data_IF_586057333144
#
_entry.id   IF_586057333144
#
_cell.length_a   1.000
_cell.length_b   1.000
_cell.length_c   1.000
_cell.angle_alpha   90.00
_cell.angle_beta   90.00
_cell.angle_gamma   90.00
#
_symmetry.space_group_name_H-M   'P 1'
#
loop_
_entity.id
_entity.type
_entity.pdbx_description
1 polymer ?
#
# COMPACT_ATOMS: atom_id res chain seq x y z
N UNK A 1 -16.06 14.34 -6.73
CA UNK A 1 -14.89 13.62 -7.61
C UNK A 1 -15.52 12.33 -7.23
N UNK A 2 -16.18 11.47 -9.07
CA UNK A 2 -16.43 10.13 -8.27
C UNK A 2 -15.32 9.16 -8.38
N UNK A 3 -14.27 9.55 -9.30
CA UNK A 3 -13.24 8.31 -9.35
C UNK A 3 -11.83 8.47 -8.38
N UNK A 4 -11.50 7.78 -7.60
CA UNK A 4 -10.32 7.97 -6.54
C UNK A 4 -8.92 7.60 -7.54
N UNK A 5 -8.82 8.61 -8.51
CA UNK A 5 -6.98 8.70 -9.11
C UNK A 5 -5.87 9.63 -8.66
N UNK A 6 -6.13 9.86 -7.39
CA UNK A 6 -5.13 10.70 -6.54
C UNK A 6 -3.79 10.00 -6.93
N UNK A 7 -3.98 8.62 -6.77
CA UNK A 7 -2.55 7.72 -6.71
C UNK A 7 -2.24 6.91 -8.11
N UNK A 8 -3.13 7.04 -9.22
CA UNK A 8 -2.84 6.59 -10.32
C UNK A 8 -1.17 6.89 -11.22
N UNK A 9 -1.38 7.56 -10.99
CA UNK A 9 0.66 8.56 -11.41
C UNK A 9 1.72 8.05 -10.90
N UNK A 10 1.31 7.41 -9.37
CA UNK A 10 2.32 6.58 -8.48
C UNK A 10 2.06 5.37 -9.14
N UNK A 11 1.18 4.74 -8.81
CA UNK A 11 0.48 3.49 -9.49
C UNK A 11 1.65 2.94 -11.01
N UNK A 12 1.41 3.56 -11.97
CA UNK A 12 2.27 3.71 -13.23
C UNK A 12 3.50 3.44 -12.89
N UNK A 13 3.68 5.26 -12.20
CA UNK A 13 5.37 5.45 -12.22
C UNK A 13 5.71 3.68 -11.35
N UNK A 14 5.44 3.09 -10.27
CA UNK A 14 5.75 1.70 -9.58
C UNK A 14 5.59 0.89 -10.68
N UNK A 15 4.98 0.52 -11.40
CA UNK A 15 4.92 -0.36 -12.20
C UNK A 15 6.15 -0.73 -13.75
N UNK A 16 6.39 0.73 -13.87
CA UNK A 16 7.34 1.31 -14.90
C UNK A 16 8.79 1.29 -14.29
N UNK A 17 8.65 1.53 -12.79
CA UNK A 17 10.26 1.22 -12.03
C UNK A 17 10.02 -0.56 -11.85
N UNK A 18 9.71 -1.21 -11.44
CA UNK A 18 9.58 -2.57 -11.12
C UNK A 18 9.45 -3.33 -12.27
N UNK A 19 9.00 -3.06 -13.67
CA UNK A 19 8.86 -3.67 -14.93
C UNK A 19 8.31 -5.27 -14.89
N UNK A 20 9.22 -6.23 -15.48
CA UNK A 20 8.41 -7.14 -15.52
C UNK A 20 8.71 -8.16 -14.06
N UNK A 21 7.74 -9.00 -13.44
CA UNK A 21 7.37 -9.56 -12.29
C UNK A 21 7.98 -11.08 -12.54
N UNK A 22 8.85 -11.19 -11.36
CA UNK A 22 10.21 -12.83 -11.32
C UNK A 22 8.51 -13.81 -11.50
N UNK A 23 7.35 -13.43 -11.28
CA UNK A 23 6.48 -14.50 -10.99
C UNK A 23 5.37 -13.86 -10.65
N UNK A 24 4.24 -14.62 -11.03
CA UNK A 24 2.40 -13.88 -10.65
C UNK A 24 1.72 -14.92 -10.78
N UNK A 25 0.86 -14.67 -10.12
CA UNK A 25 0.20 -15.55 -9.47
C UNK A 25 -1.70 -14.88 -9.35
N UNK A 26 -2.51 -15.56 -9.81
CA UNK A 26 -3.91 -15.06 -9.24
C UNK A 26 -3.81 -15.61 -7.80
N UNK A 27 -4.59 -14.85 -7.57
CA UNK A 27 -5.61 -15.23 -5.72
C UNK A 27 -6.03 -16.06 -6.03
N UNK A 28 -5.96 -17.37 -5.27
CA UNK A 28 -6.91 -18.12 -3.89
C UNK A 28 -6.98 -18.41 -2.92
N UNK A 29 -8.45 -18.22 -2.02
CA UNK A 29 -8.54 -17.88 -0.64
C UNK A 29 -8.57 -19.31 0.03
N UNK A 30 -8.12 -20.33 -1.22
CA UNK A 30 -8.17 -21.55 -0.44
C UNK A 30 -6.20 -21.51 0.01
N UNK A 31 -5.38 -20.84 -0.44
CA UNK A 31 -4.09 -21.20 -0.51
C UNK A 31 -3.73 -19.93 0.52
N UNK A 32 -4.13 -18.86 1.15
CA UNK A 32 -4.20 -18.07 2.05
C UNK A 32 -3.68 -18.52 3.39
N UNK A 33 -1.92 -18.19 3.56
CA UNK A 33 -1.33 -18.99 4.83
C UNK A 33 -2.30 -18.46 6.03
N UNK A 34 -1.62 -18.87 7.11
CA UNK A 34 -2.89 -19.06 8.33
C UNK A 34 -2.51 -17.80 8.93
N UNK A 35 -3.56 -16.60 9.04
CA UNK A 35 -3.48 -16.04 9.77
C UNK A 35 -4.29 -15.99 11.25
N UNK A 36 -3.23 -15.65 12.32
CA UNK A 36 -3.13 -15.51 13.89
C UNK A 36 -3.98 -14.67 14.50
N UNK A 37 -4.58 -13.91 13.91
CA UNK A 37 -5.54 -12.89 14.36
C UNK A 37 -4.98 -11.69 15.50
N UNK A 38 -3.42 -11.76 15.71
CA UNK A 38 -2.56 -11.11 16.45
C UNK A 38 -1.14 -11.43 16.29
N UNK A 39 -0.47 -10.32 16.76
CA UNK A 39 1.25 -9.79 16.26
C UNK A 39 2.05 -11.39 16.70
N UNK A 40 2.38 -12.11 16.46
CA UNK A 40 3.23 -12.70 16.63
C UNK A 40 5.12 -12.30 16.79
N UNK A 41 5.77 -12.88 18.03
CA UNK A 41 7.57 -12.32 18.11
C UNK A 41 8.19 -13.23 17.80
N UNK A 42 8.57 -13.16 16.36
CA UNK A 42 9.40 -14.08 15.89
C UNK A 42 11.00 -13.41 16.04
N UNK A 43 11.52 -14.34 16.91
CA UNK A 43 13.27 -13.93 17.92
C UNK A 43 13.83 -14.27 17.11
N UNK A 44 15.25 -13.93 17.13
CA UNK A 44 16.64 -13.78 16.04
C UNK A 44 17.06 -15.50 16.27
N UNK A 45 16.92 -15.72 17.07
CA UNK A 45 17.42 -17.07 17.20
C UNK A 45 16.39 -18.19 16.44
N UNK A 46 14.98 -17.87 16.36
CA UNK A 46 14.07 -18.73 15.44
C UNK A 46 13.85 -18.43 14.29
N UNK A 47 14.52 -16.75 13.57
CA UNK A 47 14.66 -16.25 12.14
C UNK A 47 15.30 -17.01 11.40
N UNK A 48 14.66 -17.77 10.19
CA UNK A 48 15.47 -17.66 8.96
C UNK A 48 16.45 -16.48 8.79
N UNK A 49 15.73 -15.78 8.53
CA UNK A 49 16.65 -14.29 7.37
C UNK A 49 15.29 -13.02 8.69
N UNK A 50 15.90 -12.15 8.00
CA UNK A 50 15.20 -10.65 8.06
C UNK A 50 15.26 -9.75 6.64
N UNK A 51 13.77 -9.17 6.65
CA UNK A 51 14.07 -9.04 5.13
C UNK A 51 13.62 -7.26 5.78
N UNK A 52 14.62 -6.32 4.92
CA UNK A 52 14.29 -4.93 5.07
C UNK A 52 15.50 -4.47 6.40
N UNK A 53 15.74 -5.46 7.29
CA UNK A 53 16.50 -4.93 8.49
C UNK A 53 18.24 -4.54 8.20
N UNK A 54 18.31 -4.05 9.31
CA UNK A 54 19.75 -3.32 9.35
C UNK A 54 20.02 -2.12 8.19
N UNK A 55 21.22 -2.53 7.70
CA UNK A 55 21.56 -1.64 6.72
C UNK A 55 20.91 -2.00 5.61
N UNK A 56 19.71 -2.75 5.23
CA UNK A 56 19.15 -3.09 4.03
C UNK A 56 17.66 -2.33 4.08
N UNK A 57 17.45 -1.98 2.54
CA UNK A 57 16.48 -0.74 2.06
C UNK A 57 14.93 -1.81 2.23
N UNK A 58 13.95 -0.72 2.75
CA UNK A 58 12.72 -1.50 2.86
C UNK A 58 11.93 -0.03 2.80
N UNK A 59 11.02 -0.48 2.11
CA UNK A 59 9.87 0.32 1.81
C UNK A 59 8.44 -0.80 1.92
N UNK A 60 7.18 0.41 2.44
CA UNK A 60 5.90 -0.11 1.84
C UNK A 60 4.88 0.61 1.99
N UNK A 61 4.06 0.48 1.07
CA UNK A 61 2.90 2.03 1.21
C UNK A 61 1.35 1.13 0.21
N UNK A 62 0.68 1.52 0.51
CA UNK A 62 -0.54 0.91 -0.07
C UNK A 62 -1.12 2.29 -0.73
N UNK A 63 -1.60 1.86 -2.31
CA UNK A 63 -2.26 3.15 -3.32
C UNK A 63 -3.65 2.43 -3.55
N UNK A 64 -4.84 3.69 -3.85
CA UNK A 64 -6.12 3.12 -3.86
C UNK A 64 -6.49 3.95 -5.53
N UNK A 65 -7.23 2.71 -6.62
CA UNK A 65 -7.69 3.25 -7.67
C UNK A 65 -8.77 2.79 -7.69
N UNK A 66 -9.58 3.96 -8.62
CA UNK A 66 -10.93 3.39 -8.82
C UNK A 66 -11.14 2.92 -10.60
N UNK A 67 -9.61 2.95 -11.11
CA UNK A 67 -9.53 2.62 -12.18
C UNK A 67 -9.04 1.19 -12.60
N UNK A 68 -9.94 0.27 -13.26
CA UNK A 68 -10.03 -1.25 -12.90
C UNK A 68 -8.62 -1.94 -13.80
N UNK A 69 -8.39 -1.03 -14.74
CA UNK A 69 -6.94 -1.34 -15.68
C UNK A 69 -5.86 -1.46 -15.29
N UNK A 70 -5.40 -0.55 -13.90
CA UNK A 70 -4.54 -0.57 -12.97
C UNK A 70 -4.39 -1.57 -11.97
N UNK A 71 -5.62 -2.53 -11.95
CA UNK A 71 -5.70 -3.62 -11.25
C UNK A 71 -6.95 -4.52 -11.45
N UNK A 72 -6.80 -5.28 -12.39
CA UNK A 72 -7.82 -5.50 -13.27
C UNK A 72 -8.73 -7.15 -12.21
N UNK A 73 -7.16 -7.46 -11.73
CA UNK A 73 -8.00 -8.69 -10.74
C UNK A 73 -6.59 -9.02 -9.49
N UNK A 74 -7.68 -9.67 -8.99
CA UNK A 74 -7.28 -10.02 -7.38
C UNK A 74 -6.04 -11.16 -7.63
N UNK A 75 -4.87 -10.58 -7.05
CA UNK A 75 -3.33 -11.35 -8.11
C UNK A 75 -2.03 -10.62 -6.96
N UNK A 76 -1.01 -11.78 -6.96
CA UNK A 76 0.61 -11.32 -6.35
C UNK A 76 1.48 -11.12 -7.39
N UNK A 77 2.31 -10.44 -6.76
CA UNK A 77 3.42 -9.72 -7.80
C UNK A 77 4.88 -10.34 -7.00
N UNK A 78 6.02 -11.16 -7.39
CA UNK A 78 6.90 -11.42 -6.97
C UNK A 78 7.99 -10.77 -7.98
N UNK A 79 8.87 -10.08 -6.96
CA UNK A 79 10.25 -9.26 -7.96
C UNK A 79 11.64 -9.59 -7.07
N UNK A 80 11.72 -10.89 -7.33
CA UNK A 80 13.17 -11.58 -6.72
C UNK A 80 12.79 -13.12 -6.19
N UNK A 81 13.76 -13.74 -5.08
CA UNK A 81 13.75 -15.12 -4.68
C UNK A 81 12.42 -14.92 -3.95
N UNK A 82 11.92 -16.16 -4.09
CA UNK A 82 10.78 -16.36 -2.78
C UNK A 82 11.03 -16.83 -1.71
N UNK A 83 10.54 -17.28 -0.39
CA UNK A 83 10.96 -17.53 0.68
C UNK A 83 11.53 -18.24 1.08
N UNK A 84 11.76 -19.28 0.68
CA UNK A 84 12.36 -20.89 0.36
C UNK A 84 13.82 -20.79 -0.40
N UNK A 85 13.66 -19.99 -1.33
CA UNK A 85 15.07 -19.40 -2.06
C UNK A 85 16.34 -18.33 -1.06
N UNK A 86 15.26 -17.61 -0.26
CA UNK A 86 15.93 -16.59 0.52
C UNK A 86 16.84 -17.33 2.06
N UNK A 87 18.37 -16.48 1.57
CA UNK A 87 19.38 -17.54 3.01
C UNK A 87 20.10 -16.37 3.76
N UNK A 88 19.56 -15.31 3.34
CA UNK A 88 20.29 -14.44 4.39
C UNK A 88 19.32 -13.22 4.27
N UNK A 89 19.62 -11.70 5.04
CA UNK A 89 18.99 -10.77 4.97
C UNK A 89 19.15 -9.94 3.85
N UNK A 90 17.95 -9.64 3.12
CA UNK A 90 17.91 -8.63 1.52
C UNK A 90 17.22 -7.56 1.78
N UNK A 91 17.06 -6.96 0.65
CA UNK A 91 16.28 -5.38 0.27
C UNK A 91 15.13 -5.92 0.32
N UNK A 92 13.88 -5.19 1.09
CA UNK A 92 12.17 -5.36 0.95
C UNK A 92 11.59 -3.99 0.39
N UNK A 93 10.46 -5.06 -0.34
CA UNK A 93 9.66 -3.83 -0.50
C UNK A 93 8.00 -4.86 -0.51
N UNK A 94 6.73 -3.97 0.25
CA UNK A 94 5.80 -4.47 0.00
C UNK A 94 4.89 -3.34 -0.44
N UNK A 95 4.40 -3.83 -1.27
CA UNK A 95 3.56 -2.67 -1.89
C UNK A 95 1.91 -3.25 -2.65
N UNK A 96 0.83 -2.40 -2.04
CA UNK A 96 -0.32 -3.15 -2.05
C UNK A 96 -1.09 -2.16 -3.18
N UNK A 97 -1.91 -2.32 -4.21
CA UNK A 97 -2.34 -1.45 -4.79
C UNK A 97 -4.02 -2.17 -5.05
N UNK A 98 -4.89 -1.27 -4.74
CA UNK A 98 -6.19 -1.53 -4.11
C UNK A 98 -7.17 -1.16 -5.26
N UNK A 99 -7.96 -1.44 -6.22
CA UNK A 99 -8.93 -1.38 -7.06
C UNK A 99 -9.96 -1.75 -5.38
N UNK A 100 -11.10 0.21 -5.89
CA UNK A 100 -11.94 0.68 -4.90
C UNK A 100 -12.90 0.77 -5.87
N UNK A 101 -14.39 0.53 -5.58
CA UNK A 101 -15.43 1.41 -5.64
C UNK A 101 -15.88 2.71 -5.64
N UNK A 102 -16.45 3.68 -6.04
CA UNK A 102 -16.54 4.83 -6.03
C UNK A 102 -16.92 5.40 -4.93
N UNK A 103 -15.82 5.58 -4.16
CA UNK A 103 -16.44 6.50 -2.87
C UNK A 103 -16.89 7.25 -2.72
N UNK A 104 -17.62 7.56 -2.95
CA UNK A 104 -18.64 9.24 -2.91
C UNK A 104 -17.97 10.36 -1.71
N UNK A 105 -16.76 10.68 -2.27
CA UNK A 105 -16.48 11.93 -1.54
C UNK A 105 -16.76 13.12 -1.29
N UNK A 106 -18.43 13.56 -1.77
CA UNK A 106 -19.46 14.21 -1.09
C UNK A 106 -19.89 13.90 0.20
N UNK A 107 -19.46 12.74 0.49
CA UNK A 107 -20.25 12.15 1.94
C UNK A 107 -18.56 12.24 2.39
N UNK A 108 -18.34 13.22 3.05
CA UNK A 108 -17.34 13.05 3.73
C UNK A 108 -16.42 11.93 4.87
N UNK A 109 -18.05 12.43 5.67
CA UNK A 109 -17.66 11.00 6.58
C UNK A 109 -17.53 9.86 6.32
N UNK A 110 -18.51 9.81 5.54
CA UNK A 110 -18.50 8.09 5.23
C UNK A 110 -17.31 7.64 4.01
N UNK A 111 -16.33 8.60 3.40
CA UNK A 111 -15.24 8.44 2.62
C UNK A 111 -14.61 8.42 3.41
N UNK A 112 -13.88 8.91 4.53
CA UNK A 112 -13.39 9.16 5.96
C UNK A 112 -13.16 8.03 6.36
N UNK A 113 -14.33 7.35 6.93
CA UNK A 113 -14.63 6.31 7.44
C UNK A 113 -13.83 4.59 6.40
N UNK A 114 -14.50 5.10 5.40
CA UNK A 114 -13.64 4.04 4.28
C UNK A 114 -12.16 3.68 4.24
N UNK A 115 -11.76 4.97 3.92
CA UNK A 115 -10.35 4.94 3.55
C UNK A 115 -9.49 4.38 4.66
N UNK A 116 -9.99 5.12 6.35
CA UNK A 116 -9.67 4.91 7.01
C UNK A 116 -9.44 3.23 7.45
N UNK A 117 -10.59 2.91 7.14
CA UNK A 117 -10.87 0.93 7.13
C UNK A 117 -9.88 0.44 6.27
N UNK A 118 -10.12 1.23 5.64
CA UNK A 118 -8.61 0.43 4.35
C UNK A 118 -7.57 0.39 4.90
N UNK A 119 -6.46 1.12 5.33
CA UNK A 119 -5.61 1.83 5.95
C UNK A 119 -5.33 0.83 7.20
N UNK A 120 -6.49 0.27 8.11
CA UNK A 120 -6.28 -0.21 9.00
C UNK A 120 -6.13 -1.73 8.62
N UNK A 121 -6.34 -2.02 7.53
CA UNK A 121 -5.88 -3.68 7.05
C UNK A 121 -4.22 -3.95 7.08
N UNK A 122 -3.48 -2.63 6.57
CA UNK A 122 -2.16 -2.86 6.54
C UNK A 122 -1.23 -3.33 7.30
N UNK A 123 -2.01 -3.27 9.11
CA UNK A 123 -1.64 -3.29 10.45
C UNK A 123 -2.17 -4.26 10.76
N UNK A 124 -3.32 -5.25 10.29
CA UNK A 124 -3.62 -6.26 10.95
C UNK A 124 -3.90 -7.60 10.06
N UNK A 125 -2.78 -7.64 9.45
CA UNK A 125 -2.70 -8.72 8.89
C UNK A 125 -1.53 -9.88 9.93
N UNK A 126 -1.72 -10.71 10.16
CA UNK A 126 -1.03 -11.61 10.96
C UNK A 126 -0.11 -12.98 10.21
N UNK A 127 -0.10 -13.45 9.64
CA UNK A 127 0.58 -14.77 9.29
C UNK A 127 1.51 -14.95 9.74
N UNK A 128 1.33 -16.22 10.34
CA UNK A 128 1.79 -17.46 10.87
C UNK A 128 3.40 -17.56 10.72
N UNK A 129 3.95 -17.06 11.80
CA UNK A 129 5.81 -17.16 11.94
C UNK A 129 6.42 -15.81 10.60
N UNK A 130 5.32 -15.03 10.24
CA UNK A 130 5.67 -13.68 9.46
C UNK A 130 5.34 -13.21 10.60
N UNK A 131 6.43 -12.64 11.42
CA UNK A 131 6.10 -11.13 11.94
C UNK A 131 6.50 -9.99 10.93
N UNK A 132 6.17 -8.53 10.82
CA UNK A 132 5.65 -7.32 10.39
C UNK A 132 6.29 -6.58 11.08
N UNK A 133 7.29 -5.51 11.38
CA UNK A 133 7.50 -3.91 11.66
C UNK A 133 6.90 -2.81 11.06
N UNK A 134 6.22 -2.18 10.49
CA UNK A 134 5.86 -1.36 10.19
C UNK A 134 6.09 -0.22 11.01
N UNK A 135 7.06 0.97 10.41
CA UNK A 135 7.06 2.59 10.78
C UNK A 135 6.58 3.45 10.21
N UNK A 136 5.32 3.80 11.09
CA UNK A 136 3.77 4.53 10.43
C UNK A 136 5.17 6.02 10.10
N UNK A 137 5.86 6.45 10.52
CA UNK A 137 6.43 7.60 10.15
C UNK A 137 8.05 7.54 8.99
N UNK A 138 8.24 6.24 8.11
CA UNK A 138 9.30 6.48 7.24
C UNK A 138 8.72 5.55 5.65
N UNK A 139 7.86 4.83 6.36
CA UNK A 139 7.09 3.66 5.24
C UNK A 139 7.87 3.18 5.30
N UNK A 140 8.87 2.16 6.16
CA UNK A 140 9.62 1.35 6.34
C UNK A 140 8.79 0.21 6.92
N UNK A 141 8.85 -1.01 6.27
CA UNK A 141 8.43 -2.29 6.75
C UNK A 141 9.72 -3.38 6.92
N UNK A 142 9.76 -4.09 7.98
CA UNK A 142 10.89 -4.90 8.44
C UNK A 142 10.28 -6.21 8.50
N UNK A 143 10.34 -7.45 8.20
CA UNK A 143 10.02 -8.54 8.17
C UNK A 143 11.31 -9.59 8.68
N UNK A 144 10.69 -10.42 9.91
CA UNK A 144 11.12 -11.59 10.36
C UNK A 144 10.28 -12.85 9.73
N UNK A 145 11.03 -13.59 9.46
CA UNK A 145 10.25 -15.12 8.44
C UNK A 145 11.15 -16.22 9.87
N UNK A 146 10.36 -16.80 10.77
CA UNK A 146 10.35 -18.44 11.32
C UNK A 146 11.37 -19.29 10.58
N UNK A 147 11.95 -20.27 10.84
CA UNK A 147 12.10 -21.15 10.28
C UNK A 147 10.86 -21.83 10.46
N UNK A 148 10.30 -22.11 11.17
CA UNK A 148 9.10 -22.98 10.88
C UNK A 148 8.05 -22.89 10.04
N UNK A 149 7.64 -22.15 9.71
CA UNK A 149 7.30 -21.30 9.04
C UNK A 149 7.54 -21.90 7.51
N UNK A 150 9.37 -21.33 7.18
CA UNK A 150 9.75 -22.04 5.94
C UNK A 150 9.94 -23.24 5.87
N UNK A 151 9.53 -24.38 7.00
CA UNK A 151 9.66 -25.48 7.14
C UNK A 151 8.61 -26.02 6.43
N UNK A 152 7.19 -25.17 7.51
CA UNK A 152 5.96 -25.77 6.49
C UNK A 152 5.67 -25.11 5.19
N UNK A 153 6.15 -24.43 4.77
CA UNK A 153 6.30 -24.15 2.91
C UNK A 153 5.59 -22.64 3.21
N UNK A 154 5.64 -21.84 4.10
CA UNK A 154 5.35 -20.43 3.46
C UNK A 154 6.22 -19.89 2.58
N UNK A 155 5.18 -18.90 1.81
CA UNK A 155 5.71 -18.21 0.38
C UNK A 155 5.02 -16.69 0.26
N UNK A 156 5.81 -16.01 -0.54
CA UNK A 156 5.08 -14.44 -0.74
C UNK A 156 3.43 -15.01 -1.25
N UNK A 157 3.79 -15.55 -2.24
CA UNK A 157 2.30 -16.21 -2.56
C UNK A 157 1.47 -16.11 -1.53
N UNK A 158 1.54 -17.15 -0.50
CA UNK A 158 0.42 -17.49 0.56
C UNK A 158 0.18 -16.00 1.46
N UNK A 159 0.96 -15.59 1.70
CA UNK A 159 0.95 -14.45 2.41
C UNK A 159 0.46 -13.34 1.84
N UNK A 160 0.63 -13.30 0.42
CA UNK A 160 -0.38 -12.08 -0.43
C UNK A 160 -1.78 -12.70 -0.52
N UNK A 161 -1.77 -13.60 -0.78
CA UNK A 161 -3.15 -14.28 -0.14
C UNK A 161 -4.43 -14.29 0.60
N UNK A 162 -3.02 -14.40 1.75
CA UNK A 162 -3.84 -13.83 3.23
C UNK A 162 -3.71 -12.18 3.50
N UNK A 163 -3.10 -11.24 2.78
CA UNK A 163 -3.39 -9.89 2.78
C UNK A 163 -4.59 -10.06 1.45
N UNK A 164 -4.98 -10.51 0.63
CA UNK A 164 -5.83 -10.13 -0.07
C UNK A 164 -7.31 -10.69 0.61
N UNK A 165 -7.06 -11.62 1.13
CA UNK A 165 -8.36 -12.12 2.02
C UNK A 165 -8.78 -11.27 3.38
N UNK A 166 -7.77 -10.52 3.60
CA UNK A 166 -8.18 -9.62 5.07
C UNK A 166 -8.41 -8.34 3.98
N UNK A 167 -8.31 -7.80 2.76
CA UNK A 167 -8.84 -6.50 2.79
C UNK A 167 -10.20 -6.55 1.48
N UNK A 168 -10.74 -8.13 1.21
CA UNK A 168 -11.68 -8.16 0.68
C UNK A 168 -12.67 -8.34 1.46
N UNK A 169 -12.22 -8.08 3.22
CA UNK A 169 -13.45 -8.15 4.07
C UNK A 169 -14.24 -6.72 3.78
N UNK A 170 -13.36 -5.85 3.54
CA UNK A 170 -13.90 -4.45 3.43
C UNK A 170 -14.95 -4.32 1.80
N UNK A 171 -16.07 -4.26 2.01
CA UNK A 171 -17.02 -3.90 0.79
C UNK A 171 -16.98 -3.14 -0.60
N UNK A 172 -16.12 -1.87 0.24
CA UNK A 172 -15.45 -1.34 -1.30
C UNK A 172 -14.39 -1.70 -2.08
N UNK A 173 -13.36 -2.93 -1.52
CA UNK A 173 -12.73 -3.03 -1.83
C UNK A 173 -13.37 -4.62 -3.56
N UNK A 174 -12.51 -4.06 -4.54
CA UNK A 174 -12.95 -5.15 -6.28
C UNK A 174 -11.79 -5.97 -6.14
N UNK A 175 -10.50 -5.01 -6.19
CA UNK A 175 -9.69 -6.12 -6.73
C UNK A 175 -8.34 -5.49 -5.87
N UNK A 176 -7.47 -7.13 -5.39
CA UNK A 176 -6.46 -6.13 -4.39
C UNK A 176 -4.99 -6.68 -5.32
N UNK A 177 -4.02 -6.38 -5.82
CA UNK A 177 -2.74 -6.36 -6.02
C UNK A 177 -1.55 -6.11 -5.02
N UNK A 178 -0.74 -7.41 -4.54
CA UNK A 178 0.01 -7.48 -3.45
C UNK A 178 1.48 -7.44 -3.80
N UNK A 179 2.17 -6.93 -4.33
CA UNK A 179 3.66 -6.67 -4.78
C UNK A 179 4.70 -7.09 -3.78
N UNK A 180 5.66 -8.33 -3.99
CA UNK A 180 6.81 -8.33 -2.88
C UNK A 180 7.59 -8.25 -3.77
N UNK A 181 8.76 -7.07 -3.56
CA UNK A 181 10.17 -6.67 -3.77
C UNK A 181 11.11 -7.27 -2.48
N UNK A 182 12.09 -8.67 -3.34
CA UNK A 182 13.22 -9.01 -2.36
C UNK A 182 14.65 -9.08 -3.37
N UNK A 183 14.73 -8.33 -4.39
CA UNK A 183 16.19 -7.82 -5.02
C UNK A 183 16.34 -6.53 -5.08
N UNK A 184 17.67 -5.83 -5.27
CA UNK A 184 17.94 -4.95 -5.65
C UNK A 184 16.74 -4.32 -6.84
N UNK A 185 16.35 -3.17 -6.44
CA UNK A 185 15.74 -2.35 -7.38
C UNK A 185 16.42 -0.48 -7.10
N UNK A 186 15.87 0.28 -7.63
CA UNK A 186 15.59 1.32 -7.32
C UNK A 186 15.17 2.03 -6.05
N UNK A 187 15.56 1.53 -5.04
CA UNK A 187 14.92 1.64 -3.75
C UNK A 187 14.42 3.29 -3.76
N UNK A 188 15.26 4.14 -4.25
CA UNK A 188 15.42 5.50 -3.71
C UNK A 188 14.34 6.20 -4.34
N UNK A 189 14.13 5.57 -5.54
CA UNK A 189 13.08 6.43 -6.29
C UNK A 189 11.35 5.35 -5.65
N UNK A 190 11.57 4.19 -4.95
CA UNK A 190 10.48 4.03 -4.34
C UNK A 190 10.28 4.35 -3.21
N UNK A 191 11.05 4.91 -2.43
CA UNK A 191 11.29 6.36 -0.86
C UNK A 191 10.83 7.22 -1.63
N UNK A 192 10.67 7.58 -2.32
CA UNK A 192 10.44 8.74 -2.92
C UNK A 192 8.79 9.06 -3.59
N UNK A 193 8.45 7.83 -4.49
CA UNK A 193 6.98 7.62 -4.01
C UNK A 193 6.29 7.52 -3.03
N UNK A 194 6.72 6.49 -1.87
CA UNK A 194 6.13 6.38 -1.06
C UNK A 194 5.92 7.65 -0.10
N UNK A 195 6.96 8.66 -0.12
CA UNK A 195 6.87 9.82 0.69
C UNK A 195 5.61 10.50 -0.53
N UNK A 196 5.57 10.62 -1.48
CA UNK A 196 4.65 11.36 -2.34
C UNK A 196 3.00 10.64 -2.04
N UNK A 197 3.35 9.63 -1.83
CA UNK A 197 1.83 9.07 -1.18
C UNK A 197 1.48 9.29 0.20
N UNK A 198 1.88 9.05 0.77
CA UNK A 198 2.29 9.29 2.49
C UNK A 198 1.34 10.98 2.23
N UNK A 199 2.61 12.06 1.55
CA UNK A 199 1.74 13.15 1.60
C UNK A 199 0.60 13.74 1.01
N UNK A 200 0.33 12.59 -0.03
CA UNK A 200 -1.20 12.46 -0.42
C UNK A 200 -2.47 12.31 0.51
N UNK A 201 -1.61 10.92 1.15
CA UNK A 201 -2.85 10.59 1.81
C UNK A 201 -3.09 11.04 3.49
N UNK A 202 -2.25 12.38 3.92
CA UNK A 202 -2.26 13.22 5.49
C UNK A 202 -3.15 14.03 4.17
N UNK A 203 -3.04 14.47 3.34
CA UNK A 203 -3.52 15.70 2.77
C UNK A 203 -5.12 14.96 2.46
N UNK A 204 -4.81 14.12 1.52
CA UNK A 204 -6.86 14.07 2.19
C UNK A 204 -7.50 13.85 3.02
N UNK A 205 -6.95 13.26 4.16
CA UNK A 205 -7.28 12.53 5.55
C UNK A 205 -7.55 14.28 6.10
N UNK A 206 -6.49 14.98 6.04
CA UNK A 206 -7.27 16.39 6.16
C UNK A 206 -8.45 17.21 5.81
N UNK A 207 -8.30 17.15 4.62
CA UNK A 207 -9.63 17.55 4.01
C UNK A 207 -10.80 16.83 3.86
N UNK A 208 -10.82 15.70 4.37
CA UNK A 208 -12.02 14.80 4.87
C UNK A 208 -12.42 15.21 6.12
N UNK A 209 -11.11 15.31 6.95
CA UNK A 209 -11.66 15.57 8.71
C UNK A 209 -12.81 16.84 8.43
N UNK A 210 -12.41 17.65 7.93
CA UNK A 210 -13.06 19.25 7.65
C UNK A 210 -12.62 20.32 8.21
N UNK A 211 -11.55 20.50 6.93
CA UNK A 211 -10.22 21.44 6.54
C UNK A 211 -11.56 22.74 6.18
N UNK A 212 -11.38 23.89 6.59
CA UNK A 212 -12.04 25.04 6.56
C UNK A 212 -11.69 25.44 5.22
N UNK A 213 -13.27 26.01 4.34
CA UNK A 213 -13.12 25.99 2.81
C UNK A 213 -12.57 27.31 2.90
N UNK A 214 -12.67 28.08 3.91
CA UNK A 214 -12.29 29.90 3.71
C UNK A 214 -10.82 29.70 3.42
N UNK A 215 -9.70 28.86 3.52
CA UNK A 215 -8.52 28.61 3.89
C UNK A 215 -7.32 29.47 2.66
N UNK A 216 -6.57 29.85 2.83
CA UNK A 216 -6.23 30.89 2.05
C UNK A 216 -5.29 29.79 1.50
N UNK A 217 -5.10 29.25 -0.12
CA UNK A 217 -4.60 28.48 -0.35
C UNK A 217 -2.86 29.01 -1.13
N UNK A 218 -2.58 30.54 -0.68
CA UNK A 218 -1.20 30.89 -0.74
C UNK A 218 -0.32 30.69 0.03
N UNK A 219 -0.86 30.88 1.93
CA UNK A 219 -0.14 30.46 2.88
C UNK A 219 -0.28 28.89 3.36
N UNK A 220 -0.99 28.06 2.76
CA UNK A 220 -1.44 26.81 3.50
C UNK A 220 -0.27 25.48 3.02
N UNK A 221 -0.38 24.90 4.11
CA UNK A 221 0.88 24.14 4.23
C UNK A 221 0.94 23.10 3.29
N UNK A 222 -0.45 22.68 2.79
CA UNK A 222 -0.49 21.54 1.96
C UNK A 222 -0.66 22.25 0.41
N UNK A 223 -0.46 23.20 -0.16
CA UNK A 223 -0.07 23.56 -1.26
C UNK A 223 0.72 22.56 -1.81
N UNK A 224 1.78 22.45 -1.68
CA UNK A 224 2.86 21.90 -2.62
C UNK A 224 2.28 20.92 -2.92
N UNK A 225 1.59 19.61 -1.91
CA UNK A 225 1.06 19.03 -2.03
C UNK A 225 -0.76 18.60 -3.44
N UNK A 226 -0.96 19.87 -3.30
CA UNK A 226 -1.79 20.13 -4.04
C UNK A 226 -1.97 20.88 -5.08
N UNK A 227 -0.60 21.23 -5.38
CA UNK A 227 -0.54 21.60 -6.50
C UNK A 227 0.44 20.34 -7.73
N UNK A 228 0.92 19.54 -7.18
CA UNK A 228 1.45 18.46 -7.88
C UNK A 228 0.58 17.07 -7.78
N UNK A 229 -0.77 17.25 -6.88
CA UNK A 229 -1.54 16.24 -7.09
C UNK A 229 -3.04 16.78 -8.01
N UNK A 230 -3.20 16.85 -8.79
CA UNK A 230 -4.79 17.21 -8.93
C UNK A 230 -5.70 16.30 -8.65
N UNK A 231 -6.91 16.96 -8.06
CA UNK A 231 -8.01 16.47 -7.58
C UNK A 231 -8.18 16.67 -5.82
N UNK A 232 -6.75 16.98 -5.68
CA UNK A 232 -6.56 17.10 -4.27
C UNK A 232 -7.34 18.84 -3.98
N UNK A 233 -7.44 19.43 -4.46
CA UNK A 233 -8.01 20.59 -4.91
C UNK A 233 -9.48 20.44 -4.89
N UNK A 234 -9.70 19.72 -6.03
CA UNK A 234 -11.69 19.25 -6.34
C UNK A 234 -12.41 18.88 -5.35
N UNK A 235 -11.10 17.74 -4.17
CA UNK A 235 -11.63 17.42 -2.99
C UNK A 235 -11.73 18.15 -1.87
N UNK A 236 -11.56 19.43 -1.93
CA UNK A 236 -11.05 20.40 -1.08
C UNK A 236 -12.39 21.60 -1.19
N UNK A 237 -12.35 22.15 -2.51
CA UNK A 237 -13.47 23.21 -3.08
C UNK A 237 -14.81 22.57 -3.71
N UNK A 238 -14.71 21.42 -4.18
CA UNK A 238 -15.71 20.99 -4.85
C UNK A 238 -15.19 21.11 -6.52
N UNK A 239 -16.25 20.77 -7.52
CA UNK A 239 -16.18 21.01 -8.80
C UNK A 239 -15.89 22.14 -9.21
N UNK A 240 -16.79 23.26 -8.34
CA UNK A 240 -16.57 24.21 -8.88
C UNK A 240 -15.16 25.31 -9.33
N UNK A 241 -13.87 24.69 -8.22
CA UNK A 241 -12.72 25.39 -8.38
C UNK A 241 -12.39 25.21 -9.77
N UNK A 242 -12.64 24.31 -10.74
CA UNK A 242 -12.07 24.32 -11.89
C UNK A 242 -12.49 25.39 -13.21
N UNK A 243 -12.83 26.46 -12.73
CA UNK A 243 -13.74 27.52 -13.61
C UNK A 243 -12.78 28.75 -13.36
N UNK A 244 -12.01 28.90 -12.59
CA UNK A 244 -10.94 30.24 -12.00
C UNK A 244 -9.90 30.17 -12.20
N UNK A 245 -9.29 29.08 -12.44
CA UNK A 245 -7.73 29.27 -12.53
C UNK A 245 -6.95 29.14 -14.55
N UNK A 246 -8.28 28.87 -15.11
CA UNK A 246 -8.16 29.15 -16.96
C UNK A 246 -8.50 30.60 -17.15
N UNK A 247 -8.69 31.68 -16.73
CA UNK A 247 -9.22 32.96 -16.93
C UNK A 247 -7.73 33.82 -16.82
#
# INVERSE_FOLDING_TARGET
>A
MKDMELYDSFIRETNDLLGAPTQKWAYKERDAWKDNGESELVLLRDAAYELGGGANEAVNFTCVTSDTALVPSDEVLLYGPDMKDIKGDVPFARIVILGVKDIDVEQKDAAYAAIRNIEFVKYHVFPDGYMMRVSPESSREQIRVSKKAVKKGISFYKVGCDFIKQYKKNPNITNVRVIFVTKDVDFKALHATAKKIEDVTKTMNTILEGMPEDLDCASCSFKPVCDEVEGLKELHFGKAAKKEHHA
#
